data_IF_650743194201
#
_entry.id   IF_650743194201
#
_cell.length_a   1.000
_cell.length_b   1.000
_cell.length_c   1.000
_cell.angle_alpha   90.00
_cell.angle_beta   90.00
_cell.angle_gamma   90.00
#
_symmetry.space_group_name_H-M   'P 1'
#
loop_
_entity.id
_entity.type
_entity.pdbx_description
1 polymer ?
#
# COMPACT_ATOMS: atom_id res chain seq x y z
N UNK A 1 60.13 -15.10 -25.52
CA UNK A 1 59.21 -15.62 -26.51
C UNK A 1 58.20 -16.13 -24.81
N UNK A 2 56.85 -15.84 -24.95
CA UNK A 2 56.18 -15.38 -25.90
C UNK A 2 54.72 -15.06 -25.54
N UNK A 3 54.36 -13.29 -25.83
CA UNK A 3 52.79 -13.10 -25.32
C UNK A 3 52.33 -13.83 -26.55
N UNK A 4 50.96 -14.43 -25.92
CA UNK A 4 49.47 -14.93 -26.59
C UNK A 4 48.74 -14.79 -25.64
N UNK A 5 47.78 -13.52 -25.85
CA UNK A 5 46.65 -13.24 -25.58
C UNK A 5 45.70 -13.85 -26.63
N UNK A 6 44.66 -14.75 -26.01
CA UNK A 6 43.53 -15.76 -26.74
C UNK A 6 42.62 -14.39 -26.91
N UNK A 7 42.85 -13.22 -28.38
CA UNK A 7 41.44 -12.55 -28.72
C UNK A 7 41.03 -13.78 -29.56
N UNK A 8 39.54 -14.14 -29.19
CA UNK A 8 38.65 -14.58 -30.10
C UNK A 8 37.21 -14.59 -29.72
N UNK A 9 36.55 -14.18 -29.64
CA UNK A 9 34.78 -14.12 -30.05
C UNK A 9 33.93 -15.48 -29.42
N UNK A 10 33.52 -15.28 -28.41
CA UNK A 10 32.03 -15.65 -28.28
C UNK A 10 31.46 -14.92 -27.22
N UNK A 11 31.19 -14.18 -26.28
CA UNK A 11 30.63 -13.50 -25.52
C UNK A 11 29.04 -13.56 -26.18
N UNK A 12 28.70 -14.60 -26.46
CA UNK A 12 27.34 -15.06 -26.77
C UNK A 12 26.76 -13.44 -25.68
N UNK A 13 26.21 -12.92 -26.24
CA UNK A 13 25.38 -11.74 -25.16
C UNK A 13 24.32 -12.73 -24.11
N UNK A 14 25.02 -12.58 -23.10
CA UNK A 14 24.14 -13.35 -22.33
C UNK A 14 23.25 -12.37 -21.98
N UNK A 15 22.17 -12.62 -22.29
CA UNK A 15 21.27 -11.88 -22.03
C UNK A 15 20.56 -11.73 -20.79
N UNK A 16 21.15 -10.33 -20.13
CA UNK A 16 20.96 -10.00 -18.79
C UNK A 16 19.49 -10.40 -18.41
N UNK A 17 19.66 -11.65 -16.92
CA UNK A 17 18.77 -11.89 -16.85
C UNK A 17 17.61 -10.76 -16.27
N UNK A 18 16.39 -10.99 -16.81
CA UNK A 18 15.69 -9.63 -16.76
C UNK A 18 15.81 -9.44 -15.12
N UNK A 19 15.87 -7.60 -14.89
CA UNK A 19 15.57 -7.51 -13.35
C UNK A 19 14.63 -8.23 -13.08
N UNK A 20 14.59 -8.52 -11.30
CA UNK A 20 13.41 -9.14 -10.98
C UNK A 20 12.44 -8.11 -11.30
N UNK A 21 11.30 -9.03 -11.89
CA UNK A 21 9.72 -7.94 -12.36
C UNK A 21 9.86 -7.06 -11.05
N UNK A 22 9.24 -6.33 -10.62
CA UNK A 22 8.52 -5.57 -9.81
C UNK A 22 7.09 -6.39 -9.48
N UNK A 23 7.27 -7.15 -8.14
CA UNK A 23 6.41 -7.80 -7.86
C UNK A 23 5.25 -7.85 -8.31
N UNK A 24 4.71 -8.69 -9.33
CA UNK A 24 3.00 -8.55 -9.88
C UNK A 24 2.05 -8.12 -8.57
N UNK A 25 1.36 -6.86 -9.04
CA UNK A 25 0.60 -6.44 -7.92
C UNK A 25 -0.15 -7.93 -6.85
N UNK A 26 0.16 -7.89 -6.02
CA UNK A 26 -0.20 -8.98 -5.32
C UNK A 26 -1.64 -9.56 -4.83
N UNK A 27 -1.40 -10.42 -5.57
CA UNK A 27 -2.81 -11.19 -5.39
C UNK A 27 -4.05 -11.09 -4.18
N UNK A 28 -5.09 -9.98 -4.12
CA UNK A 28 -5.81 -9.66 -3.63
C UNK A 28 -5.89 -10.89 -2.19
N UNK A 29 -5.11 -10.37 -1.44
CA UNK A 29 -5.55 -10.86 0.14
C UNK A 29 -7.30 -10.36 -0.21
N UNK A 30 -8.25 -11.43 -0.51
CA UNK A 30 -9.32 -11.29 -0.29
C UNK A 30 -10.22 -10.63 1.27
N UNK A 31 -9.90 -9.02 1.80
CA UNK A 31 -9.99 -8.71 2.72
C UNK A 31 -11.01 -8.10 2.71
N UNK A 32 -12.28 -8.61 3.54
CA UNK A 32 -13.45 -7.68 3.81
C UNK A 32 -13.81 -6.67 3.83
N UNK A 33 -13.47 -5.54 3.70
CA UNK A 33 -13.84 -4.28 3.75
C UNK A 33 -15.17 -3.59 4.17
N UNK A 34 -16.05 -4.91 4.03
CA UNK A 34 -17.17 -4.22 5.07
C UNK A 34 -16.83 -3.81 6.47
N UNK A 35 -17.58 -2.76 6.72
CA UNK A 35 -17.53 -2.28 7.84
C UNK A 35 -18.24 -2.56 9.12
N UNK A 36 -18.09 -4.04 9.32
CA UNK A 36 -18.84 -5.28 10.51
C UNK A 36 -18.62 -4.26 11.39
N UNK A 37 -19.83 -5.01 12.68
CA UNK A 37 -19.68 -4.64 13.86
C UNK A 37 -20.34 -3.28 14.06
N UNK A 38 -20.79 -3.05 15.55
CA UNK A 38 -20.87 -1.20 15.83
C UNK A 38 -19.47 -0.78 15.75
N UNK A 39 -19.65 0.43 14.56
CA UNK A 39 -18.89 1.29 14.31
C UNK A 39 -17.29 0.29 14.14
N UNK A 40 -17.88 -0.41 12.98
CA UNK A 40 -16.38 -1.56 12.87
C UNK A 40 -15.49 -2.18 13.50
N UNK A 41 -15.63 -2.01 14.66
CA UNK A 41 -15.20 -3.22 15.95
C UNK A 41 -14.65 -4.67 15.19
N UNK A 42 -15.30 -5.17 14.46
CA UNK A 42 -15.46 -6.51 13.76
C UNK A 42 -14.60 -6.56 12.34
N UNK A 43 -14.30 -5.00 11.70
CA UNK A 43 -13.98 -4.71 10.42
C UNK A 43 -12.52 -5.72 10.16
N UNK A 44 -12.29 -6.42 8.96
CA UNK A 44 -11.24 -7.44 8.69
C UNK A 44 -10.88 -7.40 7.89
N UNK A 45 -11.11 -5.82 6.94
CA UNK A 45 -10.47 -5.53 5.53
C UNK A 45 -9.03 -5.69 6.30
N UNK A 46 -8.35 -4.55 4.64
CA UNK A 46 -6.89 -4.77 3.93
C UNK A 46 -6.38 -3.17 4.00
N UNK A 47 -7.48 -2.55 4.63
CA UNK A 47 -6.97 -0.29 4.67
C UNK A 47 -5.79 -0.35 5.32
N UNK A 48 -4.69 -0.04 4.96
CA UNK A 48 -3.18 -0.01 5.37
C UNK A 48 -3.45 2.35 5.41
N UNK A 49 -4.17 2.79 4.93
CA UNK A 49 -3.77 4.46 4.56
C UNK A 49 -5.07 4.85 5.55
N UNK A 50 -4.67 5.80 5.94
CA UNK A 50 -5.53 6.40 6.90
C UNK A 50 -6.49 7.61 5.75
N UNK A 51 -7.46 8.77 6.28
CA UNK A 51 -8.30 9.45 5.06
C UNK A 51 -7.27 10.69 4.81
N UNK A 52 -6.47 10.43 5.10
CA UNK A 52 -5.57 11.30 4.59
C UNK A 52 -4.74 10.82 4.00
N UNK A 53 -4.26 9.90 3.29
CA UNK A 53 -3.55 8.88 2.87
C UNK A 53 -2.06 8.82 3.67
N UNK A 54 -2.33 9.01 5.07
CA UNK A 54 -1.24 8.35 6.05
C UNK A 54 -0.78 7.21 5.62
N UNK A 55 -0.10 6.63 5.95
CA UNK A 55 0.46 5.25 6.09
C UNK A 55 0.35 4.74 7.43
N UNK A 56 -0.59 3.47 7.61
CA UNK A 56 -0.67 2.85 8.89
C UNK A 56 0.56 2.53 9.69
N UNK A 57 0.92 2.19 11.22
CA UNK A 57 1.96 1.78 11.79
C UNK A 57 1.16 0.41 11.85
N UNK A 58 2.40 -0.73 11.88
CA UNK A 58 2.17 -1.77 12.42
C UNK A 58 1.70 -2.02 13.94
N UNK A 59 0.47 -2.30 14.08
CA UNK A 59 0.26 -2.57 15.37
C UNK A 59 1.14 -3.08 16.72
N UNK A 60 2.27 -3.72 16.07
CA UNK A 60 2.99 -4.59 17.18
C UNK A 60 4.70 -3.55 17.29
N UNK A 61 4.34 -2.65 16.10
CA UNK A 61 5.10 -1.81 16.06
C UNK A 61 5.31 -0.77 17.14
N UNK A 62 6.27 -0.38 17.91
CA UNK A 62 6.40 0.28 18.38
C UNK A 62 7.12 2.18 18.70
N UNK A 63 7.24 2.09 16.90
CA UNK A 63 8.09 3.26 16.37
C UNK A 63 7.13 3.81 15.31
N UNK A 64 6.56 4.79 14.51
CA UNK A 64 7.43 6.00 15.85
C UNK A 64 6.47 6.23 17.00
N UNK A 65 5.24 5.72 16.95
CA UNK A 65 4.25 6.07 18.10
C UNK A 65 4.38 4.85 19.01
N UNK A 66 4.91 4.56 20.24
CA UNK A 66 4.73 3.92 21.30
C UNK A 66 3.45 3.75 21.65
N UNK A 67 2.79 2.34 21.86
CA UNK A 67 1.42 2.34 22.06
C UNK A 67 1.43 0.92 22.94
N UNK A 68 0.15 1.04 24.02
CA UNK A 68 0.74 0.17 25.53
C UNK A 68 -0.57 -1.21 24.97
N UNK A 69 -1.72 -1.19 24.43
CA UNK A 69 -3.13 -1.42 24.76
C UNK A 69 -2.69 -3.29 24.00
N UNK A 70 -2.61 -4.19 24.44
CA UNK A 70 -2.46 -5.73 24.39
C UNK A 70 -4.10 -5.84 23.47
N UNK A 71 -4.74 -4.78 23.96
CA UNK A 71 -6.56 -4.67 23.47
C UNK A 71 -6.65 -4.10 22.60
N UNK A 72 -5.22 -3.56 22.18
CA UNK A 72 -5.27 -2.49 20.43
C UNK A 72 -4.35 -3.42 19.33
N UNK A 73 -3.93 -4.28 19.83
CA UNK A 73 -3.59 -5.13 18.99
C UNK A 73 -3.89 -6.53 18.81
N UNK A 74 -5.45 -6.80 19.30
CA UNK A 74 -6.83 -8.23 19.57
C UNK A 74 -6.73 -8.08 18.56
N UNK A 75 -6.60 -8.77 17.25
CA UNK A 75 -6.97 -8.87 15.97
C UNK A 75 -6.57 -8.28 14.96
N UNK A 76 -5.02 -7.30 15.73
CA UNK A 76 -4.39 -6.62 14.43
C UNK A 76 -3.00 -7.00 14.35
N UNK A 77 -2.81 -7.98 15.36
CA UNK A 77 -0.89 -8.45 15.82
C UNK A 77 -0.38 -8.70 14.76
N UNK A 78 1.02 -7.73 14.22
CA UNK A 78 1.58 -8.18 13.15
C UNK A 78 1.46 -7.81 11.69
N UNK A 79 0.24 -6.79 12.16
CA UNK A 79 -0.28 -6.14 10.54
C UNK A 79 -0.57 -4.40 10.90
N UNK A 80 -0.43 -3.71 9.76
CA UNK A 80 -0.90 -2.50 10.05
C UNK A 80 -1.88 -1.83 9.02
N UNK A 81 -3.35 -3.01 9.65
CA UNK A 81 -4.50 -2.74 8.82
C UNK A 81 -5.43 -1.68 10.05
N UNK A 82 -6.24 -0.88 9.51
CA UNK A 82 -7.41 0.04 10.15
C UNK A 82 -8.00 -1.13 10.99
N UNK A 83 -8.28 -0.55 12.35
CA UNK A 83 -8.79 -1.59 13.01
C UNK A 83 -10.22 -0.76 14.16
N UNK A 84 -11.19 -1.12 14.79
CA UNK A 84 -11.12 -0.75 16.51
C UNK A 84 -11.71 -1.08 17.60
N UNK A 85 -10.18 -1.41 17.78
CA UNK A 85 -10.50 -2.45 19.41
C UNK A 85 -11.01 -1.78 20.81
N UNK A 86 -11.20 -0.58 20.62
CA UNK A 86 -11.58 0.58 21.60
C UNK A 86 -12.55 0.88 21.68
N UNK A 87 -13.45 0.76 20.48
CA UNK A 87 -15.21 1.39 20.54
C UNK A 87 -15.25 2.90 19.81
N UNK A 88 -14.21 3.36 19.37
CA UNK A 88 -14.34 4.19 18.27
C UNK A 88 -14.99 4.82 17.47
N UNK A 89 -15.63 6.03 16.67
CA UNK A 89 -16.76 6.18 15.98
C UNK A 89 -16.88 5.27 14.96
N UNK A 90 -15.25 4.85 14.59
CA UNK A 90 -14.93 3.96 13.10
C UNK A 90 -13.67 3.32 12.99
N UNK A 91 -13.06 2.79 12.41
CA UNK A 91 -12.17 1.99 12.31
C UNK A 91 -10.67 3.46 11.85
N UNK A 92 -9.63 2.76 12.79
CA UNK A 92 -8.48 3.88 12.97
C UNK A 92 -7.51 2.77 12.74
N UNK A 93 -6.21 3.76 12.86
CA UNK A 93 -4.52 3.21 12.92
C UNK A 93 -4.06 4.20 13.75
N UNK A 94 -2.70 3.58 14.11
CA UNK A 94 -1.46 4.56 14.13
C UNK A 94 -0.88 4.99 13.13
N UNK A 95 -0.47 6.00 13.05
CA UNK A 95 0.03 6.40 11.42
C UNK A 95 1.98 6.24 11.65
N UNK A 96 2.64 5.95 10.82
CA UNK A 96 4.22 6.36 10.51
C UNK A 96 4.43 7.74 10.44
N UNK A 97 3.94 8.88 10.24
CA UNK A 97 4.38 9.99 10.58
C UNK A 97 4.46 10.86 12.19
N UNK A 98 5.50 11.59 12.39
CA UNK A 98 5.70 11.53 13.73
C UNK A 98 5.06 12.67 14.72
N UNK A 99 4.57 13.50 13.15
CA UNK A 99 3.53 14.64 14.20
C UNK A 99 1.96 13.86 13.80
N UNK A 100 1.40 12.97 13.68
CA UNK A 100 0.29 12.59 13.86
C UNK A 100 -0.01 11.11 14.35
N UNK A 101 -0.14 10.97 15.85
CA UNK A 101 0.09 9.91 16.37
C UNK A 101 -1.54 8.88 15.33
N UNK A 102 -1.88 9.10 15.45
CA UNK A 102 -3.17 8.21 14.63
C UNK A 102 -4.06 8.78 14.37
N UNK A 103 -5.01 8.22 13.46
CA UNK A 103 -5.90 8.63 12.35
C UNK A 103 -6.87 8.16 12.26
N UNK A 104 -8.39 7.98 11.98
CA UNK A 104 -9.41 7.51 11.64
C UNK A 104 -9.46 7.21 9.87
N UNK A 105 -9.86 5.75 9.59
CA UNK A 105 -9.46 5.07 8.14
C UNK A 105 -11.16 5.05 7.93
N UNK A 106 -10.78 4.82 6.41
CA UNK A 106 -12.45 4.69 5.77
C UNK A 106 -11.93 3.19 4.46
N UNK A 107 -12.69 2.10 4.79
CA UNK A 107 -12.65 1.19 4.08
C UNK A 107 -12.49 1.70 2.82
N UNK A 108 -11.49 0.32 2.18
CA UNK A 108 -11.07 0.40 0.57
C UNK A 108 -11.90 0.42 0.01
N UNK A 109 -12.94 1.27 -1.12
CA UNK A 109 -13.48 1.23 -2.21
C UNK A 109 -13.26 0.04 -3.00
N UNK A 110 -13.63 -0.49 -3.15
CA UNK A 110 -13.88 -1.97 -4.12
C UNK A 110 -13.05 -1.61 -5.60
N UNK A 111 -12.92 -0.11 -5.90
CA UNK A 111 -12.11 0.60 -6.54
C UNK A 111 -10.65 1.19 -6.34
N UNK A 112 -10.59 0.84 -5.36
CA UNK A 112 -9.58 0.81 -4.73
C UNK A 112 -7.66 0.92 -5.58
N UNK A 113 -7.84 0.82 -6.96
CA UNK A 113 -7.05 1.07 -8.25
C UNK A 113 -7.12 2.12 -8.38
N UNK A 114 -7.76 3.27 -8.33
CA UNK A 114 -7.92 4.44 -8.93
C UNK A 114 -7.95 5.41 -8.02
N UNK A 115 -6.55 6.28 -7.14
CA UNK A 115 -6.32 7.09 -6.94
C UNK A 115 -4.74 7.12 -6.45
N UNK A 116 -3.87 7.14 -7.44
CA UNK A 116 -3.29 7.77 -8.19
C UNK A 116 -3.24 8.34 -9.21
N UNK A 117 -3.43 9.80 -9.12
CA UNK A 117 -3.59 10.90 -9.66
C UNK A 117 -2.78 10.50 -11.57
N UNK A 118 -3.77 9.41 -12.66
CA UNK A 118 -3.48 9.53 -14.33
C UNK A 118 -3.77 9.32 -14.64
N UNK A 119 -5.34 10.11 -14.55
CA UNK A 119 -6.20 10.06 -16.07
C UNK A 119 -5.64 10.69 -17.10
N UNK A 120 -5.20 10.11 -18.18
CA UNK A 120 -5.11 11.30 -19.37
C UNK A 120 -6.93 11.12 -19.78
N UNK A 121 -7.03 12.61 -19.56
CA UNK A 121 -8.40 12.82 -20.49
C UNK A 121 -8.44 12.70 -21.57
N UNK A 122 -8.72 11.59 -22.51
CA UNK A 122 -8.65 11.57 -23.60
C UNK A 122 -9.90 12.22 -24.74
N UNK A 123 -10.25 13.04 -24.07
CA UNK A 123 -11.14 14.68 -25.32
C UNK A 123 -10.74 15.32 -24.96
N UNK A 124 -9.57 16.13 -25.52
CA UNK A 124 -9.20 16.97 -26.11
C UNK A 124 -10.01 17.30 -27.91
N UNK A 125 -10.75 16.44 -27.97
CA UNK A 125 -10.78 17.21 -29.37
C UNK A 125 -10.88 18.92 -29.52
N UNK A 126 -9.52 19.25 -30.43
CA UNK A 126 -9.82 20.38 -30.93
C UNK A 126 -9.76 19.98 -31.95
N UNK A 127 -11.50 20.01 -32.63
CA UNK A 127 -12.26 20.46 -33.89
C UNK A 127 -11.95 21.54 -34.35
N UNK A 128 -12.16 21.65 -35.71
CA UNK A 128 -11.78 23.12 -36.34
C UNK A 128 -13.03 23.90 -35.96
N UNK A 129 -12.54 25.16 -36.35
CA UNK A 129 -13.75 26.27 -36.12
C UNK A 129 -12.82 27.55 -36.37
N UNK A 130 -12.15 27.72 -37.68
CA UNK A 130 -13.06 29.34 -38.08
C UNK A 130 -12.30 29.74 -39.30
N UNK A 131 -13.09 29.89 -40.41
CA UNK A 131 -13.16 30.82 -41.42
C UNK A 131 -11.52 31.33 -42.19
#
# INVERSE_FOLDING_TARGET
GGYTYPDLFDVTVGECPPPPSPPAPVAEQACDETLAGTKGEDYRGCQTKTRSGRTCQNWDSQTPHRHGNRKEAKGSAGNNYCRNPDGEPTIWCYTTDPNKRWEFCDPLPESSAEEAGATCDSDVSCQDAAE
#
